data_IF_970004115238
#
_entry.id   IF_970004115238
#
_cell.length_a   1.000
_cell.length_b   1.000
_cell.length_c   1.000
_cell.angle_alpha   90.00
_cell.angle_beta   90.00
_cell.angle_gamma   90.00
#
_symmetry.space_group_name_H-M   'P 1'
#
loop_
_entity.id
_entity.type
_entity.pdbx_description
1 polymer ?
#
# COMPACT_ATOMS: atom_id res chain seq x y z
N UNK A 1 2.23 12.21 8.02
CA UNK A 1 2.09 10.87 9.17
C UNK A 1 1.45 9.70 8.71
N UNK A 2 2.04 8.54 9.01
CA UNK A 2 1.38 7.06 8.56
C UNK A 2 0.55 7.02 9.39
N UNK A 3 -0.51 6.50 8.65
CA UNK A 3 -1.59 6.03 9.29
C UNK A 3 -1.40 4.69 9.45
N UNK A 4 -1.36 4.35 10.85
CA UNK A 4 -1.15 2.80 11.22
C UNK A 4 -1.97 2.42 12.13
N UNK A 5 -3.57 3.12 11.85
CA UNK A 5 -4.47 3.03 12.34
C UNK A 5 -5.05 1.10 11.93
N UNK A 6 -5.64 0.17 12.90
CA UNK A 6 -5.89 -1.03 12.71
C UNK A 6 -6.86 -1.01 11.81
N UNK A 7 -7.77 -0.14 10.66
CA UNK A 7 -8.55 -0.20 9.95
C UNK A 7 -7.70 -0.30 8.33
N UNK A 8 -6.18 0.90 8.49
CA UNK A 8 -5.48 0.62 7.51
C UNK A 8 -4.93 -0.10 6.99
N UNK A 9 -3.90 -0.36 5.33
CA UNK A 9 -3.11 -1.24 5.40
C UNK A 9 -2.51 -0.39 4.33
N UNK A 10 -1.33 -0.24 4.57
CA UNK A 10 0.04 -0.02 3.79
C UNK A 10 -0.17 1.55 2.75
N UNK A 11 -1.14 2.21 3.58
CA UNK A 11 -1.10 3.90 3.25
C UNK A 11 0.03 4.45 4.13
N UNK A 12 1.06 4.37 2.77
CA UNK A 12 2.43 5.07 3.14
C UNK A 12 2.90 6.43 2.68
N UNK A 13 3.85 6.88 3.61
CA UNK A 13 4.15 8.22 3.08
C UNK A 13 5.71 7.86 3.43
N UNK A 14 6.28 7.35 2.24
CA UNK A 14 7.43 6.96 2.33
C UNK A 14 8.49 7.85 2.78
N UNK A 15 9.51 8.32 3.46
CA UNK A 15 10.79 9.42 3.69
C UNK A 15 11.70 9.49 2.88
N UNK A 16 11.80 8.23 2.63
CA UNK A 16 12.80 7.64 1.74
C UNK A 16 12.69 7.78 0.27
N UNK A 17 13.59 8.03 -0.52
CA UNK A 17 13.88 7.47 -2.06
C UNK A 17 13.55 5.98 -2.07
N UNK A 18 12.73 5.50 -3.56
CA UNK A 18 12.49 4.51 -3.81
C UNK A 18 13.71 3.58 -3.97
N UNK A 19 13.83 2.55 -3.62
CA UNK A 19 14.78 1.49 -4.03
C UNK A 19 15.51 1.77 -5.36
N UNK A 20 16.78 1.40 -5.80
CA UNK A 20 17.47 1.31 -6.95
C UNK A 20 16.88 -0.20 -7.63
N UNK A 21 16.24 -1.33 -7.03
CA UNK A 21 15.73 -2.49 -7.40
C UNK A 21 14.82 -2.84 -7.27
N UNK A 22 13.02 -3.13 -7.56
CA UNK A 22 12.22 -3.82 -7.13
C UNK A 22 12.36 -4.78 -6.06
N UNK A 23 11.25 -4.81 -5.49
CA UNK A 23 11.26 -6.53 -4.84
C UNK A 23 10.31 -6.89 -4.80
N UNK A 24 10.58 -7.91 -6.18
CA UNK A 24 8.94 -8.86 -6.54
C UNK A 24 9.03 -9.90 -5.80
N UNK A 25 8.71 -10.03 -4.62
CA UNK A 25 8.61 -11.01 -3.67
C UNK A 25 7.30 -11.91 -3.34
N UNK A 26 7.12 -12.65 -2.90
CA UNK A 26 5.63 -13.70 -2.61
C UNK A 26 4.35 -12.31 -1.58
N UNK A 27 5.18 -11.32 -0.88
CA UNK A 27 4.39 -10.49 -0.31
C UNK A 27 4.13 -9.30 -1.63
N UNK A 28 4.75 -8.80 -2.25
CA UNK A 28 4.34 -7.93 -3.54
C UNK A 28 3.46 -8.83 -4.31
N UNK A 29 3.85 -10.04 -4.77
CA UNK A 29 2.81 -10.75 -5.30
C UNK A 29 1.24 -10.65 -4.97
N UNK A 30 1.66 -10.66 -3.08
CA UNK A 30 0.26 -11.23 -2.78
C UNK A 30 -0.64 -9.79 -2.85
N UNK A 31 -0.23 -8.54 -2.60
CA UNK A 31 -0.75 -7.70 -2.38
C UNK A 31 -1.59 -7.15 -3.70
N UNK A 32 -0.84 -7.68 -5.18
CA UNK A 32 -1.35 -7.16 -6.61
C UNK A 32 -2.40 -8.01 -6.46
N UNK A 33 -2.64 -9.57 -5.85
CA UNK A 33 -3.60 -10.48 -5.91
C UNK A 33 -4.59 -9.71 -5.23
N UNK A 34 -4.54 -9.42 -4.21
CA UNK A 34 -5.52 -8.81 -3.45
C UNK A 34 -6.18 -7.70 -3.60
N UNK A 35 -5.39 -6.65 -4.91
CA UNK A 35 -5.25 -5.24 -5.28
C UNK A 35 -6.49 -5.52 -6.42
N UNK A 36 -5.98 -6.46 -7.30
CA UNK A 36 -7.41 -7.20 -8.68
C UNK A 36 -8.50 -7.60 -8.09
N UNK A 37 -8.50 -8.14 -7.07
CA UNK A 37 -9.52 -8.61 -6.29
C UNK A 37 -10.72 -7.56 -5.31
N UNK A 38 -10.15 -6.18 -5.25
CA UNK A 38 -10.62 -5.62 -4.21
C UNK A 38 -11.76 -4.86 -4.68
N UNK A 39 -12.89 -4.24 -3.67
CA UNK A 39 -13.69 -3.98 -3.63
C UNK A 39 -13.22 -2.12 -3.63
N UNK A 40 -13.90 -1.20 -4.64
CA UNK A 40 -13.98 0.26 -4.43
C UNK A 40 -14.32 0.54 -2.82
N UNK A 41 -14.11 1.79 -2.50
CA UNK A 41 -14.34 2.38 -1.44
C UNK A 41 -15.82 2.76 -1.82
N UNK A 42 -16.09 3.50 -0.66
CA UNK A 42 -17.08 4.36 -0.97
C UNK A 42 -16.48 6.04 -1.20
N UNK A 43 -15.28 6.04 -0.64
CA UNK A 43 -14.73 7.58 -0.73
C UNK A 43 -14.17 7.67 -2.28
N UNK A 44 -14.36 8.82 -2.98
CA UNK A 44 -13.54 9.54 -4.32
C UNK A 44 -13.10 10.87 -4.01
N UNK A 45 -12.25 10.57 -4.75
CA UNK A 45 -10.90 11.96 -5.15
C UNK A 45 -10.22 11.65 -3.62
N UNK A 46 -9.69 10.68 -3.23
CA UNK A 46 -8.88 10.51 -2.21
C UNK A 46 -7.61 10.52 -2.73
N UNK A 47 -6.35 11.10 -3.15
CA UNK A 47 -5.75 11.13 -4.67
C UNK A 47 -4.11 10.75 -3.49
N UNK A 48 -3.63 9.66 -3.39
CA UNK A 48 -2.17 9.76 -2.38
C UNK A 48 -1.23 9.81 -3.17
N UNK A 49 -0.42 10.77 -2.79
CA UNK A 49 1.07 10.85 -3.81
C UNK A 49 2.42 10.14 -3.07
N UNK A 50 3.04 8.99 -3.13
CA UNK A 50 4.16 8.61 -3.01
C UNK A 50 5.14 9.93 -2.81
N UNK A 51 5.99 10.12 -1.58
CA UNK A 51 5.96 11.14 -1.56
C UNK A 51 7.44 11.29 -1.69
N UNK A 52 8.40 9.70 -1.90
CA UNK A 52 9.37 9.42 -1.88
C UNK A 52 10.18 9.14 -3.56
N UNK A 53 8.77 9.16 -4.15
CA UNK A 53 9.21 9.01 -5.76
C UNK A 53 8.29 9.82 -6.70
N UNK A 54 7.25 10.26 -6.36
CA UNK A 54 5.90 11.11 -6.75
C UNK A 54 5.09 10.20 -7.38
N UNK A 55 5.15 8.71 -7.04
CA UNK A 55 3.76 8.21 -8.08
C UNK A 55 2.58 8.22 -7.55
N UNK A 56 1.61 8.65 -8.22
CA UNK A 56 0.18 8.45 -7.59
C UNK A 56 -0.61 7.47 -7.55
N UNK A 57 -1.54 7.78 -6.80
CA UNK A 57 -2.59 6.91 -6.98
C UNK A 57 -3.63 6.82 -7.60
N UNK A 58 -4.93 5.87 -7.71
CA UNK A 58 -5.71 5.67 -8.30
C UNK A 58 -6.87 6.61 -7.03
N UNK A 59 -7.86 7.36 -8.35
CA UNK A 59 -8.75 8.29 -7.18
C UNK A 59 -9.86 7.60 -6.03
N UNK A 60 -10.11 6.39 -5.68
CA UNK A 60 -10.57 5.60 -5.03
C UNK A 60 -9.88 4.76 -4.21
N UNK A 61 -10.12 4.58 -2.39
CA UNK A 61 -9.53 3.73 -2.05
C UNK A 61 -10.24 2.30 -2.13
N UNK A 62 -9.14 1.41 -1.90
CA UNK A 62 -9.60 0.13 -2.06
C UNK A 62 -9.84 -0.73 -0.90
N UNK A 63 -10.82 -1.82 -0.84
CA UNK A 63 -10.91 -2.36 0.28
C UNK A 63 -10.65 -3.92 -0.06
N UNK A 64 -9.84 -4.54 1.17
CA UNK A 64 -8.57 -5.89 1.02
C UNK A 64 -8.94 -6.35 2.17
N UNK A 65 -9.97 -7.47 2.49
CA UNK A 65 -10.24 -8.11 4.17
C UNK A 65 -11.14 -6.95 4.59
N UNK A 66 -10.91 -7.11 5.74
CA UNK A 66 -11.28 -5.92 7.14
C UNK A 66 -10.48 -4.44 6.79
N UNK A 67 -9.29 -4.26 5.91
CA UNK A 67 -8.76 -3.24 5.75
C UNK A 67 -9.36 -2.51 4.35
N UNK A 68 -8.64 -0.96 4.85
CA UNK A 68 -9.13 0.26 3.68
C UNK A 68 -7.46 0.23 2.88
N UNK A 69 -6.99 0.42 1.92
CA UNK A 69 -5.84 0.32 1.59
C UNK A 69 -6.13 1.79 0.30
N UNK A 70 -5.18 2.11 -0.81
CA UNK A 70 -4.67 2.21 -2.09
C UNK A 70 -4.42 1.87 -3.11
N UNK A 71 -4.45 2.27 -3.91
CA UNK A 71 -3.57 1.80 -5.25
C UNK A 71 -2.21 1.36 -5.46
N UNK A 72 -1.42 2.01 -4.28
CA UNK A 72 0.00 1.93 -4.39
C UNK A 72 0.37 1.32 -2.97
N UNK A 73 -0.42 0.34 -2.47
CA UNK A 73 0.28 -0.58 -1.71
C UNK A 73 1.20 -1.67 -2.35
N UNK A 74 0.49 -1.90 -3.14
CA UNK A 74 2.07 -2.63 -3.56
C UNK A 74 3.03 -2.38 -4.45
N UNK A 75 2.95 -0.96 -4.61
CA UNK A 75 4.22 -0.52 -4.89
C UNK A 75 5.21 0.11 -4.11
N UNK A 76 4.51 0.19 -2.76
CA UNK A 76 5.46 0.48 -1.72
C UNK A 76 5.94 -1.01 -1.56
N UNK A 77 5.03 -1.89 -1.46
CA UNK A 77 5.95 -3.35 -0.93
C UNK A 77 7.46 -3.41 -2.07
N UNK A 78 6.92 -3.00 -3.48
CA UNK A 78 7.72 -3.06 -4.16
C UNK A 78 9.26 -2.21 -4.23
N UNK A 79 8.96 -1.11 -3.64
CA UNK A 79 9.82 -0.15 -4.03
C UNK A 79 10.30 1.16 -2.71
N UNK A 80 9.65 0.51 -1.54
CA UNK A 80 9.80 1.35 -0.73
C UNK A 80 9.29 0.26 0.79
N UNK A 81 9.98 -0.66 0.38
CA UNK A 81 9.91 -2.04 1.33
C UNK A 81 10.42 -1.94 2.37
N UNK A 82 11.55 -0.64 2.92
CA UNK A 82 11.89 -0.70 4.02
C UNK A 82 11.32 0.20 4.51
N UNK A 83 10.62 1.28 4.17
CA UNK A 83 9.56 2.08 4.44
C UNK A 83 8.29 1.48 5.37
N UNK A 84 7.89 0.17 4.67
CA UNK A 84 6.71 0.00 5.58
C UNK A 84 7.03 -0.85 6.91
N UNK A 85 6.34 -0.35 7.79
CA UNK A 85 6.47 -1.05 9.42
C UNK A 85 5.99 -2.45 9.20
N UNK A 86 6.93 -3.39 10.22
CA UNK A 86 6.50 -4.93 10.46
C UNK A 86 5.13 -4.84 10.94
N UNK A 87 4.44 -3.69 11.35
CA UNK A 87 2.94 -4.19 11.92
C UNK A 87 2.06 -3.96 10.59
N UNK A 88 2.43 -3.46 9.48
CA UNK A 88 1.96 -3.23 8.43
C UNK A 88 2.09 -4.46 7.09
N UNK A 89 3.35 -5.01 7.46
CA UNK A 89 3.69 -6.54 6.77
C UNK A 89 3.14 -7.93 7.75
N UNK A 90 2.67 -7.52 8.90
CA UNK A 90 2.05 -8.35 9.48
C UNK A 90 0.43 -8.16 9.62
N UNK A 91 0.20 -7.46 9.24
CA UNK A 91 -1.56 -7.26 8.55
C UNK A 91 -1.61 -8.16 7.11
N UNK A 92 -0.69 -8.10 6.12
CA UNK A 92 -0.61 -8.48 4.74
C UNK A 92 -0.41 -10.17 5.27
N UNK A 93 0.40 -10.45 6.01
CA UNK A 93 0.80 -12.15 6.39
C UNK A 93 -0.55 -12.88 6.90
N UNK A 94 -1.59 -11.64 7.53
CA UNK A 94 -2.62 -12.86 7.88
C UNK A 94 -3.79 -12.53 7.17
N UNK A 95 -3.79 -11.69 6.28
CA UNK A 95 -4.69 -11.84 5.48
C UNK A 95 -4.89 -13.41 4.42
#
# INVERSE_FOLDING_TARGET
>A
MQDLSERYLLQLHPANKKSEYPVNDTLTDKMEKLLSSAKKGTQYRGWHNCTGCGEMSGSCDLIVGPYITNSLAAHYLRWHRNDAPESEINKLKKL
#
